data_IF_397387526332
#
_entry.id   IF_397387526332
#
_cell.length_a   1.000
_cell.length_b   1.000
_cell.length_c   1.000
_cell.angle_alpha   90.00
_cell.angle_beta   90.00
_cell.angle_gamma   90.00
#
_symmetry.space_group_name_H-M   'P 1'
#
loop_
_entity.id
_entity.type
_entity.pdbx_description
1 polymer ?
#
# COMPACT_ATOMS: atom_id res chain seq x y z
N UNK A 1 -13.90 -20.19 8.34
CA UNK A 1 -12.93 -18.99 8.68
C UNK A 1 -12.72 -18.19 7.06
N UNK A 2 -13.02 -16.82 7.00
CA UNK A 2 -13.01 -16.10 6.22
C UNK A 2 -11.61 -15.96 5.73
N UNK A 3 -11.75 -16.77 4.05
CA UNK A 3 -9.85 -17.16 3.17
C UNK A 3 -10.13 -15.94 2.08
N UNK A 4 -8.75 -15.74 2.30
CA UNK A 4 -8.71 -14.92 0.90
C UNK A 4 -9.10 -15.11 -0.17
N UNK A 5 -9.93 -14.64 -0.93
CA UNK A 5 -10.25 -14.64 -2.34
C UNK A 5 -10.56 -14.03 -3.26
N UNK A 6 -10.45 -14.13 -4.50
CA UNK A 6 -10.56 -13.13 -5.50
C UNK A 6 -11.44 -12.37 -5.88
N UNK A 7 -11.47 -11.38 -6.09
CA UNK A 7 -12.22 -10.36 -6.17
C UNK A 7 -12.83 -10.68 -7.93
N UNK A 8 -14.20 -10.45 -7.95
CA UNK A 8 -15.08 -10.81 -8.90
C UNK A 8 -14.97 -9.32 -9.38
N UNK A 9 -14.85 -9.38 -11.11
CA UNK A 9 -15.28 -7.72 -11.60
C UNK A 9 -16.36 -6.90 -11.31
N UNK A 10 -16.93 -7.21 -10.81
CA UNK A 10 -18.29 -6.62 -10.58
C UNK A 10 -18.28 -6.53 -9.17
N UNK A 11 -17.68 -6.57 -8.09
CA UNK A 11 -17.66 -6.22 -6.58
C UNK A 11 -17.73 -4.35 -6.38
N UNK A 12 -18.92 -3.89 -5.59
CA UNK A 12 -19.45 -2.92 -5.63
C UNK A 12 -18.39 -1.92 -4.80
N UNK A 13 -17.89 -2.17 -4.24
CA UNK A 13 -17.19 -1.73 -3.33
C UNK A 13 -15.75 -1.13 -3.51
N UNK A 14 -14.83 -1.99 -4.52
CA UNK A 14 -13.43 -1.72 -4.84
C UNK A 14 -12.92 -2.32 -6.27
N UNK A 15 -13.07 -1.83 -7.34
CA UNK A 15 -12.53 -2.19 -8.34
C UNK A 15 -11.28 -2.21 -8.04
N UNK A 16 -10.89 -3.87 -8.73
CA UNK A 16 -8.95 -3.83 -8.95
C UNK A 16 -8.27 -2.91 -9.58
N UNK A 17 -6.92 -2.95 -8.82
CA UNK A 17 -6.26 -1.36 -9.49
C UNK A 17 -6.03 -1.67 -10.81
N UNK A 18 -6.46 -0.51 -11.17
CA UNK A 18 -6.34 -0.32 -12.44
C UNK A 18 -7.52 -1.38 -13.47
N UNK A 19 -8.35 -1.70 -13.11
CA UNK A 19 -9.26 -2.51 -13.37
C UNK A 19 -9.59 -4.07 -13.40
N UNK A 20 -7.96 -4.18 -12.86
CA UNK A 20 -7.38 -6.00 -13.05
C UNK A 20 -8.43 -6.76 -11.74
N UNK A 21 -7.85 -7.58 -11.75
CA UNK A 21 -8.15 -8.75 -10.35
C UNK A 21 -7.65 -8.54 -8.90
N UNK A 22 -8.04 -8.15 -7.97
CA UNK A 22 -7.53 -8.41 -6.60
C UNK A 22 -7.99 -9.67 -5.49
N UNK A 23 -6.93 -9.96 -4.98
CA UNK A 23 -7.19 -10.48 -3.81
C UNK A 23 -8.03 -9.87 -2.35
N UNK A 24 -9.32 -10.41 -2.34
CA UNK A 24 -9.78 -9.76 -0.74
C UNK A 24 -9.52 -10.42 0.60
N UNK A 25 -9.48 -10.55 1.70
CA UNK A 25 -10.54 -10.87 2.96
C UNK A 25 -11.50 -9.92 3.37
N UNK A 26 -12.22 -10.48 4.06
CA UNK A 26 -13.27 -9.75 4.26
C UNK A 26 -13.90 -10.36 5.71
N UNK A 27 -13.99 -9.41 6.51
CA UNK A 27 -14.42 -10.48 8.19
C UNK A 27 -16.14 -9.55 8.07
N UNK A 28 -16.94 -10.53 8.61
CA UNK A 28 -18.23 -10.01 8.30
C UNK A 28 -18.86 -10.38 10.15
N UNK A 29 -19.35 -9.31 10.64
CA UNK A 29 -20.35 -9.34 11.42
C UNK A 29 -21.37 -9.68 11.24
N UNK A 30 -22.24 -10.80 11.65
CA UNK A 30 -23.50 -10.47 11.50
C UNK A 30 -24.46 -10.32 12.58
N UNK A 31 -25.39 -9.78 12.78
CA UNK A 31 -25.67 -9.28 14.18
C UNK A 31 -25.33 -8.83 15.25
N UNK A 32 -25.82 -9.29 16.53
CA UNK A 32 -24.68 -9.17 17.74
C UNK A 32 -23.48 -10.01 18.15
N UNK A 33 -23.40 -10.41 17.15
CA UNK A 33 -22.02 -11.41 17.50
C UNK A 33 -21.01 -10.59 16.77
N UNK A 34 -19.89 -10.31 17.48
CA UNK A 34 -18.57 -9.54 17.58
C UNK A 34 -17.77 -11.31 16.87
N UNK A 35 -16.94 -10.91 15.60
CA UNK A 35 -16.50 -11.37 14.53
C UNK A 35 -14.53 -11.32 14.69
N UNK A 36 -14.37 -12.27 15.12
CA UNK A 36 -12.38 -12.28 14.72
C UNK A 36 -12.17 -12.57 13.25
N UNK A 37 -11.24 -12.19 12.86
CA UNK A 37 -10.58 -12.66 11.81
C UNK A 37 -9.18 -12.69 11.80
N UNK A 38 -8.84 -13.98 11.30
CA UNK A 38 -7.17 -14.47 11.10
C UNK A 38 -7.40 -14.70 9.91
N UNK A 39 -7.10 -14.28 8.48
CA UNK A 39 -6.99 -14.89 7.39
C UNK A 39 -5.67 -14.24 6.75
N UNK A 40 -4.94 -15.54 6.07
CA UNK A 40 -3.63 -15.85 5.92
C UNK A 40 -3.87 -16.17 4.19
N UNK A 41 -2.94 -15.30 4.07
CA UNK A 41 -2.45 -15.49 2.19
C UNK A 41 -0.74 -15.51 1.85
N UNK A 42 -0.68 -16.43 1.74
CA UNK A 42 1.12 -16.86 1.75
C UNK A 42 1.41 -17.11 0.08
N UNK A 43 2.61 -16.73 -0.02
CA UNK A 43 3.27 -16.55 -1.50
C UNK A 43 3.74 -18.34 -2.09
N UNK A 44 3.67 -18.51 -2.76
CA UNK A 44 4.87 -19.58 -2.78
C UNK A 44 6.31 -19.23 -2.09
N UNK A 45 7.17 -20.44 -2.13
CA UNK A 45 8.54 -19.57 -1.75
C UNK A 45 9.33 -19.08 -2.71
N UNK A 46 10.31 -17.81 -2.71
CA UNK A 46 10.74 -16.78 -3.10
C UNK A 46 12.35 -16.88 -2.76
N UNK A 47 13.11 -16.78 -4.08
CA UNK A 47 14.52 -16.40 -3.19
C UNK A 47 15.13 -14.63 -3.72
N UNK A 48 15.37 -14.26 -2.62
CA UNK A 48 15.82 -12.49 -2.39
C UNK A 48 16.85 -12.35 -2.70
N UNK A 49 16.68 -11.44 -3.54
CA UNK A 49 18.33 -10.90 -4.09
C UNK A 49 18.76 -9.53 -3.24
N UNK A 50 20.03 -9.54 -3.66
CA UNK A 50 20.29 -7.85 -2.74
C UNK A 50 19.46 -6.84 -3.15
N UNK A 51 19.07 -6.16 -3.80
CA UNK A 51 18.36 -5.30 -4.28
C UNK A 51 16.98 -5.82 -4.20
N UNK A 52 16.45 -6.39 -3.76
CA UNK A 52 14.74 -6.75 -3.58
C UNK A 52 14.37 -6.27 -2.47
N UNK A 53 13.02 -5.97 -2.87
CA UNK A 53 11.81 -4.89 -2.19
C UNK A 53 10.51 -5.29 -2.72
N UNK A 54 9.66 -5.92 -2.04
CA UNK A 54 8.06 -6.04 -1.97
C UNK A 54 7.35 -5.11 -1.86
N UNK A 55 6.80 -4.90 -3.04
CA UNK A 55 5.94 -4.04 -3.60
C UNK A 55 4.45 -4.57 -3.74
N UNK A 56 3.52 -3.40 -3.32
CA UNK A 56 1.72 -4.26 -3.39
C UNK A 56 1.28 -3.15 -3.47
N UNK A 57 0.18 -3.19 -3.86
CA UNK A 57 -1.14 -2.50 -3.46
C UNK A 57 -2.28 -2.89 -2.36
N UNK A 58 -2.89 -1.69 -2.01
CA UNK A 58 -3.32 -2.27 -0.38
C UNK A 58 -4.74 -1.25 -0.39
N UNK A 59 -6.00 -1.76 -0.56
CA UNK A 59 -6.97 -1.34 -0.66
C UNK A 59 -7.64 -1.84 0.81
N UNK A 60 -8.69 -0.79 1.56
CA UNK A 60 -9.24 -0.97 2.66
C UNK A 60 -11.12 -0.31 2.53
N UNK A 61 -11.46 -1.23 2.59
CA UNK A 61 -13.41 -0.52 3.47
C UNK A 61 -13.04 -0.80 4.42
N UNK A 62 -13.44 -0.05 5.42
CA UNK A 62 -14.20 -0.19 7.14
C UNK A 62 -15.34 0.77 6.79
N UNK A 63 -16.36 -0.01 7.35
CA UNK A 63 -17.36 0.43 7.55
C UNK A 63 -17.34 1.43 8.74
N UNK A 64 -16.60 1.48 9.63
CA UNK A 64 -16.53 2.35 10.75
C UNK A 64 -16.00 3.86 10.60
N UNK A 65 -16.99 4.58 10.08
CA UNK A 65 -16.35 6.09 10.28
C UNK A 65 -17.51 6.36 11.09
N UNK A 66 -16.81 6.67 12.06
CA UNK A 66 -17.18 7.43 13.41
C UNK A 66 -17.95 6.61 14.54
N UNK A 67 -18.03 5.42 14.52
CA UNK A 67 -18.96 5.08 15.98
C UNK A 67 -17.62 4.05 16.82
N UNK A 68 -16.60 3.82 16.31
CA UNK A 68 -15.75 3.35 17.11
C UNK A 68 -14.21 3.79 17.73
N UNK A 69 -14.26 4.31 18.61
CA UNK A 69 -12.99 4.93 19.21
C UNK A 69 -12.25 4.47 19.83
N UNK A 70 -13.17 3.11 20.23
CA UNK A 70 -12.37 2.00 21.44
C UNK A 70 -12.26 0.44 21.21
N UNK A 71 -11.85 0.59 19.68
CA UNK A 71 -12.08 -1.05 19.11
C UNK A 71 -10.68 -0.99 18.47
N UNK A 72 -10.18 -2.29 18.56
CA UNK A 72 -8.52 -2.24 17.98
C UNK A 72 -8.83 -2.41 16.28
N UNK A 73 -8.33 -1.59 15.38
CA UNK A 73 -9.12 -1.76 13.70
C UNK A 73 -8.13 -3.13 13.62
N UNK A 74 -8.85 -3.42 11.87
CA UNK A 74 -8.39 -4.51 11.08
C UNK A 74 -6.73 -4.39 10.85
N UNK A 75 -5.93 -5.22 11.12
CA UNK A 75 -4.46 -4.62 10.63
C UNK A 75 -4.47 -5.75 9.73
N UNK A 76 -3.29 -5.34 8.72
CA UNK A 76 -2.46 -6.55 8.00
C UNK A 76 -1.23 -5.98 8.50
N UNK A 77 -0.79 -7.72 8.69
CA UNK A 77 0.79 -7.66 8.96
C UNK A 77 1.18 -8.45 7.78
N UNK A 78 2.21 -7.82 6.99
CA UNK A 78 3.53 -8.89 6.31
C UNK A 78 4.55 -9.21 7.07
N UNK A 79 4.65 -10.33 6.97
CA UNK A 79 5.34 -11.56 7.56
C UNK A 79 6.06 -12.47 6.82
N UNK A 80 7.58 -12.71 7.67
CA UNK A 80 8.45 -13.81 6.45
C UNK A 80 8.79 -14.88 7.40
N UNK A 81 8.79 -15.95 6.29
CA UNK A 81 9.35 -17.40 7.45
C UNK A 81 10.11 -18.09 6.11
N UNK A 82 11.42 -18.14 6.73
CA UNK A 82 12.77 -18.60 5.89
C UNK A 82 12.37 -20.17 6.31
N UNK A 83 11.24 -21.09 6.37
CA UNK A 83 11.47 -22.41 6.95
C UNK A 83 9.93 -22.65 6.73
N UNK A 84 9.03 -22.84 6.63
CA UNK A 84 7.83 -23.36 6.18
C UNK A 84 6.66 -22.53 6.27
N UNK A 85 5.36 -22.39 5.45
CA UNK A 85 4.14 -21.74 5.50
C UNK A 85 3.42 -22.10 6.64
N UNK A 86 3.09 -23.28 7.74
CA UNK A 86 3.03 -23.30 9.16
C UNK A 86 3.02 -21.73 9.82
N UNK A 87 1.55 -21.37 10.29
CA UNK A 87 1.21 -20.02 10.74
C UNK A 87 2.31 -19.77 11.85
N UNK A 88 3.04 -20.70 12.59
CA UNK A 88 3.79 -20.52 13.66
C UNK A 88 5.32 -20.21 13.24
N UNK A 89 5.65 -20.32 11.67
CA UNK A 89 6.74 -19.71 11.23
C UNK A 89 7.24 -19.02 11.12
N UNK A 90 6.34 -17.81 10.82
CA UNK A 90 6.14 -16.81 10.45
C UNK A 90 6.56 -15.47 11.55
N UNK A 91 7.65 -15.54 12.12
CA UNK A 91 8.14 -14.95 13.00
C UNK A 91 8.47 -13.50 12.95
N UNK A 92 8.66 -13.26 12.29
CA UNK A 92 9.37 -11.77 11.36
C UNK A 92 8.04 -10.73 10.61
N UNK A 93 8.08 -9.93 11.55
CA UNK A 93 6.76 -8.72 10.83
C UNK A 93 8.05 -7.75 10.52
N UNK A 94 7.70 -7.93 8.88
CA UNK A 94 8.16 -6.88 8.29
C UNK A 94 7.58 -5.49 7.95
N UNK A 95 6.41 -5.39 8.10
CA UNK A 95 5.03 -4.29 7.98
C UNK A 95 4.02 -4.63 8.59
N UNK A 96 3.45 -3.53 9.30
CA UNK A 96 2.15 -3.38 9.58
C UNK A 96 0.81 -2.43 9.56
N UNK A 97 0.32 -2.56 9.27
CA UNK A 97 -0.94 -1.53 9.09
C UNK A 97 -2.13 -1.41 9.45
N UNK A 98 -2.88 -0.43 10.01
CA UNK A 98 -4.46 -0.37 10.10
C UNK A 98 -4.37 0.29 9.62
N UNK A 99 -5.19 -0.43 8.61
CA UNK A 99 -5.73 0.56 7.27
C UNK A 99 -7.39 1.83 7.94
N UNK A 100 -6.96 3.01 7.25
CA UNK A 100 -8.40 3.49 7.41
C UNK A 100 -9.36 3.71 6.48
N UNK A 101 -10.87 3.70 6.65
CA UNK A 101 -11.66 3.75 5.68
C UNK A 101 -10.70 4.67 4.39
N UNK A 102 -10.33 3.65 3.23
CA UNK A 102 -9.95 4.47 2.41
C UNK A 102 -10.45 3.55 1.58
N UNK A 103 -11.20 4.06 0.26
CA UNK A 103 -11.53 3.40 -0.82
C UNK A 103 -10.86 3.81 -1.90
N UNK A 104 -9.67 3.74 -1.85
CA UNK A 104 -8.85 4.42 -2.84
C UNK A 104 -7.13 2.98 -1.92
N UNK A 105 -6.56 3.25 -3.38
CA UNK A 105 -5.55 2.20 -3.82
C UNK A 105 -4.24 2.73 -2.86
N UNK A 106 -3.35 2.38 -1.57
CA UNK A 106 -2.21 2.62 -1.78
C UNK A 106 -0.96 1.46 -1.63
N UNK A 107 0.03 2.60 -2.81
CA UNK A 107 1.52 1.65 -2.78
C UNK A 107 2.32 1.66 -1.43
N UNK A 108 2.55 0.38 -1.02
CA UNK A 108 3.41 0.09 -0.35
C UNK A 108 4.73 -0.65 -0.57
N UNK A 109 5.81 -0.28 0.10
CA UNK A 109 7.48 -0.97 -0.58
C UNK A 109 8.25 -1.26 0.56
N UNK A 110 8.40 -2.25 1.18
CA UNK A 110 9.26 -3.15 1.94
C UNK A 110 10.80 -3.66 1.37
N UNK A 111 11.54 -2.94 2.39
CA UNK A 111 12.76 -3.36 1.79
C UNK A 111 13.33 -5.08 2.23
N UNK A 112 13.96 -5.79 1.51
CA UNK A 112 13.85 -7.24 1.69
C UNK A 112 15.20 -7.58 1.58
N UNK A 113 16.00 -6.48 1.39
CA UNK A 113 17.58 -6.89 1.39
C UNK A 113 17.98 -8.17 2.75
N UNK A 114 17.20 -7.37 3.91
CA UNK A 114 17.61 -8.51 5.32
C UNK A 114 17.98 -9.68 5.02
N UNK A 115 17.13 -10.23 3.61
CA UNK A 115 17.01 -11.69 3.58
C UNK A 115 17.58 -11.94 2.07
N UNK A 116 18.73 -10.96 1.56
CA UNK A 116 19.10 -11.78 0.36
C UNK A 116 20.13 -13.02 0.70
N UNK A 117 19.72 -13.75 -0.29
CA UNK A 117 20.60 -15.06 -0.67
C UNK A 117 19.53 -15.92 0.33
N UNK A 118 18.43 -16.06 0.76
CA UNK A 118 17.73 -16.54 1.41
C UNK A 118 16.29 -16.84 0.52
N UNK A 119 15.71 -17.98 0.88
CA UNK A 119 15.05 -18.62 0.32
C UNK A 119 13.46 -18.30 1.27
N UNK A 120 12.47 -17.83 0.73
CA UNK A 120 11.56 -17.03 2.03
C UNK A 120 10.26 -17.19 1.70
N UNK A 121 9.18 -17.24 2.53
CA UNK A 121 7.85 -17.48 1.75
C UNK A 121 7.33 -15.84 3.13
N UNK A 122 6.32 -15.09 2.12
CA UNK A 122 5.93 -13.98 2.86
C UNK A 122 4.43 -14.09 2.95
N UNK A 123 3.79 -13.82 3.75
CA UNK A 123 2.35 -13.75 4.60
C UNK A 123 1.91 -12.79 4.38
N UNK A 124 0.46 -12.18 3.97
CA UNK A 124 -0.50 -10.86 4.40
C UNK A 124 -1.06 -11.81 5.23
N UNK A 125 -1.38 -11.37 6.34
CA UNK A 125 -1.95 -11.47 7.48
C UNK A 125 -3.17 -10.71 7.69
N UNK A 126 -4.21 -11.02 7.29
CA UNK A 126 -5.43 -9.66 7.80
C UNK A 126 -5.90 -10.57 9.20
N UNK A 127 -5.63 -9.75 9.88
CA UNK A 127 -6.28 -9.57 11.74
C UNK A 127 -6.95 -8.58 11.99
N UNK A 128 -7.75 -9.17 13.03
CA UNK A 128 -8.66 -8.06 13.96
C UNK A 128 -9.97 -8.59 14.11
N UNK A 129 -10.91 -7.55 15.29
CA UNK A 129 -11.97 -7.65 15.77
C UNK A 129 -13.24 -7.06 14.83
N UNK A 130 -14.17 -7.01 14.39
CA UNK A 130 -15.80 -6.37 14.19
C UNK A 130 -16.51 -6.39 15.48
N UNK A 131 -16.89 -5.56 15.94
CA UNK A 131 -17.05 -4.92 17.34
C UNK A 131 -18.90 -5.61 16.63
N UNK A 132 -19.55 -6.31 17.91
CA UNK A 132 -20.66 -5.85 16.98
C UNK A 132 -21.51 -4.91 17.24
N UNK A 133 -22.30 -4.30 16.37
CA UNK A 133 -23.28 -2.99 16.82
C UNK A 133 -24.62 -3.47 16.44
N UNK A 134 -25.72 -3.74 17.19
CA UNK A 134 -26.68 -4.20 17.19
C UNK A 134 -27.83 -3.19 15.91
N UNK A 135 -27.88 -4.00 14.76
CA UNK A 135 -29.07 -3.52 14.05
C UNK A 135 -27.94 -2.73 12.76
N UNK A 136 -26.67 -2.98 12.70
CA UNK A 136 -25.85 -2.48 12.06
C UNK A 136 -25.09 -4.17 10.98
N UNK A 137 -24.70 -4.09 9.68
CA UNK A 137 -24.47 -4.87 9.14
C UNK A 137 -22.61 -3.97 8.95
N UNK A 138 -21.57 -5.01 9.34
CA UNK A 138 -20.20 -4.62 9.41
C UNK A 138 -19.51 -5.50 8.54
N UNK A 139 -19.21 -5.26 7.47
CA UNK A 139 -18.18 -5.55 6.62
C UNK A 139 -17.16 -4.64 6.16
N UNK A 140 -15.67 -5.68 6.87
CA UNK A 140 -14.64 -4.89 6.42
C UNK A 140 -14.06 -5.56 5.31
N UNK A 141 -13.69 -5.10 4.72
CA UNK A 141 -13.35 -5.59 3.20
C UNK A 141 -11.68 -5.40 3.28
N UNK A 142 -10.70 -6.09 3.24
CA UNK A 142 -9.23 -5.81 2.97
C UNK A 142 -8.42 -6.22 1.48
N UNK A 143 -8.11 -5.63 0.60
CA UNK A 143 -7.79 -5.70 -1.05
C UNK A 143 -6.12 -6.02 -1.17
N UNK A 144 -5.82 -6.37 -1.81
CA UNK A 144 -4.17 -6.95 -1.87
C UNK A 144 -4.12 -7.17 -2.96
N UNK A 145 -3.53 -6.13 -4.27
CA UNK A 145 -3.02 -6.43 -5.51
C UNK A 145 -1.57 -6.28 -5.81
N UNK A 146 -1.40 -6.44 -6.85
CA UNK A 146 0.41 -5.50 -7.43
C UNK A 146 1.09 -6.41 -6.67
N UNK A 147 0.91 -7.40 -6.04
CA UNK A 147 2.10 -8.17 -5.29
C UNK A 147 3.06 -8.52 -6.20
N UNK A 148 4.01 -7.91 -5.93
CA UNK A 148 5.75 -8.40 -6.89
C UNK A 148 6.96 -8.12 -6.36
N UNK A 149 7.72 -8.60 -6.45
CA UNK A 149 9.32 -8.16 -6.01
C UNK A 149 9.67 -7.61 -6.97
N UNK A 150 10.68 -6.43 -6.61
CA UNK A 150 11.22 -5.94 -7.63
C UNK A 150 12.68 -5.23 -7.39
N UNK A 151 13.67 -5.16 -8.51
CA UNK A 151 15.00 -4.68 -7.73
C UNK A 151 14.99 -3.30 -7.56
N UNK A 152 15.53 -2.85 -6.67
CA UNK A 152 15.90 -1.02 -6.49
C UNK A 152 14.48 -0.47 -6.85
N UNK A 153 13.90 0.08 -5.93
CA UNK A 153 12.69 0.94 -6.63
C UNK A 153 13.67 2.32 -7.36
N UNK A 154 13.37 2.71 -8.57
CA UNK A 154 14.02 3.19 -9.38
C UNK A 154 13.81 4.81 -8.56
N UNK A 155 14.61 5.22 -8.42
CA UNK A 155 14.64 7.02 -8.08
C UNK A 155 13.35 7.70 -9.18
N UNK A 156 12.40 7.84 -8.33
CA UNK A 156 11.85 8.31 -9.68
C UNK A 156 10.75 9.78 -9.22
N UNK A 157 11.28 10.48 -9.55
CA UNK A 157 11.30 12.23 -9.41
C UNK A 157 10.17 12.54 -10.50
N UNK A 158 8.77 13.23 -10.16
CA UNK A 158 8.08 13.63 -10.86
C UNK A 158 8.02 15.65 -10.79
N UNK A 159 8.42 16.08 -11.92
CA UNK A 159 7.66 17.58 -11.80
C UNK A 159 6.51 17.25 -11.67
N UNK A 160 5.79 17.91 -10.93
CA UNK A 160 4.39 18.13 -10.25
C UNK A 160 3.46 19.16 -11.02
N UNK A 161 4.31 20.57 -10.87
CA UNK A 161 3.47 21.46 -10.85
C UNK A 161 4.82 22.68 -11.38
N UNK A 162 4.21 23.38 -12.05
CA UNK A 162 5.46 24.68 -12.50
C UNK A 162 4.21 25.61 -12.26
N UNK A 163 4.68 26.86 -11.55
CA UNK A 163 3.45 27.98 -11.51
C UNK A 163 4.81 29.66 -11.14
N UNK A 164 3.63 30.89 -10.64
CA UNK A 164 4.42 31.59 -10.43
C UNK A 164 5.14 32.32 -11.46
N UNK A 165 4.33 32.44 -12.82
CA UNK A 165 4.05 33.32 -13.49
C UNK A 165 3.21 34.30 -13.87
N UNK A 166 3.46 35.34 -13.64
CA UNK A 166 2.19 36.19 -13.36
C UNK A 166 1.90 37.09 -14.82
N UNK A 167 0.98 37.06 -15.02
CA UNK A 167 0.87 38.21 -16.63
C UNK A 167 1.36 39.46 -15.75
N UNK A 168 2.36 39.97 -16.83
CA UNK A 168 2.64 41.43 -16.25
C UNK A 168 4.23 41.67 -16.04
N UNK A 169 4.14 42.83 -16.83
CA UNK A 169 5.86 43.50 -17.03
C UNK A 169 6.05 43.52 -15.72
N UNK A 170 6.76 42.49 -14.76
CA UNK A 170 7.16 43.06 -13.71
C UNK A 170 8.90 42.09 -14.15
N UNK A 171 9.51 43.11 -13.08
CA UNK A 171 11.35 43.35 -13.68
C UNK A 171 11.72 41.51 -12.86
N UNK A 172 11.04 41.57 -12.25
CA UNK A 172 11.16 39.82 -11.61
C UNK A 172 10.18 39.44 -11.14
N UNK A 173 10.32 38.05 -11.73
CA UNK A 173 9.55 36.29 -11.15
C UNK A 173 10.17 35.93 -10.87
N UNK A 174 9.47 35.02 -9.88
CA UNK A 174 9.57 33.84 -8.75
C UNK A 174 9.18 32.58 -9.30
N UNK A 175 9.97 31.70 -10.40
CA UNK A 175 9.33 30.62 -10.54
C UNK A 175 9.52 29.61 -9.43
N UNK A 176 8.15 28.72 -9.10
CA UNK A 176 7.86 28.04 -8.80
C UNK A 176 7.57 26.21 -9.14
N UNK A 177 8.96 25.44 -9.02
CA UNK A 177 8.38 24.03 -8.97
C UNK A 177 8.05 23.03 -7.90
N UNK A 178 7.19 22.36 -8.52
CA UNK A 178 6.54 21.56 -6.98
C UNK A 178 7.11 19.98 -7.54
N UNK A 179 8.27 19.14 -6.82
CA UNK A 179 8.41 18.38 -7.35
C UNK A 179 8.21 17.16 -6.24
N UNK A 180 7.78 15.59 -6.37
CA UNK A 180 7.28 14.92 -6.27
C UNK A 180 8.44 13.95 -6.09
N UNK A 181 9.53 13.14 -5.41
CA UNK A 181 9.40 12.10 -4.93
C UNK A 181 8.21 10.60 -4.92
N UNK A 182 8.49 10.26 -6.34
CA UNK A 182 7.39 9.10 -6.63
C UNK A 182 8.14 7.59 -6.41
N UNK A 183 9.33 8.01 -6.14
CA UNK A 183 10.07 6.76 -5.90
C UNK A 183 9.93 6.42 -4.43
N UNK A 184 10.85 5.11 -3.93
CA UNK A 184 10.46 4.74 -2.96
C UNK A 184 12.64 5.42 -2.21
N UNK A 185 12.93 5.46 -3.22
CA UNK A 185 14.64 5.57 -2.62
C UNK A 185 14.59 7.33 -2.73
N UNK A 186 15.76 7.69 -1.33
CA UNK A 186 16.44 9.06 -1.65
C UNK A 186 16.82 9.47 -2.60
N UNK A 187 16.32 10.53 -3.59
CA UNK A 187 16.93 10.74 -4.68
C UNK A 187 18.09 12.48 -4.47
N UNK A 188 18.91 12.75 -4.84
CA UNK A 188 19.15 14.15 -5.54
C UNK A 188 19.15 13.95 -6.84
N UNK A 189 18.52 15.51 -7.40
CA UNK A 189 18.48 15.99 -8.24
C UNK A 189 18.75 17.21 -8.84
N UNK A 190 19.14 17.88 -9.91
CA UNK A 190 19.25 19.01 -10.45
C UNK A 190 18.06 19.42 -10.91
N UNK A 191 17.68 20.84 -11.10
CA UNK A 191 16.68 21.41 -11.64
C UNK A 191 17.19 21.90 -12.84
N UNK A 192 16.78 21.80 -14.16
CA UNK A 192 17.38 22.67 -15.03
C UNK A 192 16.40 23.35 -15.83
N UNK A 193 15.90 24.59 -15.64
CA UNK A 193 14.93 25.34 -16.53
C UNK A 193 15.64 26.36 -17.53
N UNK A 194 14.97 26.73 -18.69
CA UNK A 194 15.47 27.38 -19.17
C UNK A 194 14.21 28.84 -19.44
N UNK A 195 14.67 29.80 -20.01
CA UNK A 195 13.20 30.80 -20.07
C UNK A 195 14.00 31.60 -21.85
N UNK A 196 12.60 31.16 -22.44
CA UNK A 196 12.77 31.47 -23.77
C UNK A 196 13.88 30.70 -24.75
N UNK A 197 15.23 31.54 -25.24
CA UNK A 197 16.37 30.63 -25.91
C UNK A 197 17.38 31.17 -24.88
N UNK A 198 17.46 31.63 -23.44
CA UNK A 198 17.90 31.78 -22.83
C UNK A 198 19.21 30.81 -22.54
N UNK A 199 20.39 30.41 -22.10
CA UNK A 199 21.24 29.68 -21.53
C UNK A 199 20.58 29.12 -20.30
N UNK A 200 20.32 27.56 -20.29
CA UNK A 200 19.84 26.74 -19.15
C UNK A 200 20.77 26.92 -17.91
N UNK A 201 19.55 27.44 -16.79
CA UNK A 201 20.07 27.51 -15.35
C UNK A 201 20.11 26.25 -14.79
N UNK A 202 21.16 26.10 -14.12
CA UNK A 202 21.28 24.69 -13.59
C UNK A 202 21.40 25.11 -12.32
N UNK A 203 19.86 24.92 -10.66
CA UNK A 203 20.56 24.59 -9.63
C UNK A 203 20.27 22.87 -9.21
#
# INVERSE_FOLDING_TARGET
>A
FPAWKQMEPNDSYLTGYKGGKAAFSQSSGFGMSAAWTSSWLITPQITIDENDYLSFMLGANAAFNGLATTVEPYKLRVMVSTTATDSICFTDTVFQIAPKNVLLWGNYTIDMRKYAGKKVYIAFWNFGHTPSIAGAFLANRMYLDHVRITQTPSPDVALFSVGGVADGCQLEQTLKAAIKNTGFVSSSYKLCYQVDDNPIVRE
#
